data_IF_668894270959
#
_entry.id   IF_668894270959
#
_cell.length_a   1.000
_cell.length_b   1.000
_cell.length_c   1.000
_cell.angle_alpha   90.00
_cell.angle_beta   90.00
_cell.angle_gamma   90.00
#
_symmetry.space_group_name_H-M   'P 1'
#
loop_
_entity.id
_entity.type
_entity.pdbx_description
1 polymer ?
#
# COMPACT_ATOMS: atom_id res chain seq x y z
N UNK A 1 7.85 -26.53 -23.22
CA UNK A 1 7.27 -25.18 -22.87
C UNK A 1 7.44 -23.71 -23.33
N UNK A 2 6.43 -23.63 -24.16
CA UNK A 2 7.19 -21.90 -24.46
C UNK A 2 7.22 -21.05 -23.14
N UNK A 3 8.02 -20.67 -22.48
CA UNK A 3 7.84 -19.51 -21.09
C UNK A 3 7.42 -18.58 -21.40
N UNK A 4 6.10 -18.22 -20.89
CA UNK A 4 5.21 -17.10 -21.14
C UNK A 4 6.24 -15.92 -21.00
N UNK A 5 6.28 -14.61 -21.07
CA UNK A 5 6.74 -13.15 -21.21
C UNK A 5 6.05 -12.83 -19.85
N UNK A 6 6.30 -12.69 -18.87
CA UNK A 6 6.55 -11.84 -18.11
C UNK A 6 5.78 -10.52 -17.49
N UNK A 7 6.33 -9.66 -18.74
CA UNK A 7 5.98 -8.50 -19.18
C UNK A 7 5.74 -8.12 -20.52
N UNK A 8 5.01 -7.36 -20.85
CA UNK A 8 4.50 -6.83 -22.20
C UNK A 8 4.22 -5.91 -22.23
N UNK A 9 4.78 -5.07 -23.09
CA UNK A 9 4.72 -3.75 -23.34
C UNK A 9 3.81 -2.93 -24.25
N UNK A 10 2.59 -2.72 -23.88
CA UNK A 10 1.43 -2.54 -24.67
C UNK A 10 1.36 -1.38 -25.29
N UNK A 11 2.10 -0.10 -25.13
CA UNK A 11 2.09 1.02 -25.41
C UNK A 11 3.18 2.23 -25.24
N UNK A 12 3.96 2.70 -25.74
CA UNK A 12 4.88 3.49 -25.30
C UNK A 12 4.66 5.08 -25.78
N UNK A 13 3.89 5.93 -25.40
CA UNK A 13 3.46 7.21 -25.90
C UNK A 13 4.54 8.18 -25.75
N UNK A 14 4.50 9.20 -26.66
CA UNK A 14 5.88 10.08 -26.26
C UNK A 14 5.25 11.61 -26.44
N UNK A 15 5.49 12.24 -25.50
CA UNK A 15 4.45 13.42 -25.86
C UNK A 15 5.54 14.55 -26.22
N UNK A 16 5.14 15.51 -27.12
CA UNK A 16 5.37 16.02 -28.22
C UNK A 16 5.40 17.72 -27.78
N UNK A 17 5.92 18.59 -28.52
CA UNK A 17 6.04 20.30 -28.96
C UNK A 17 6.46 20.57 -26.94
N UNK A 18 7.42 20.23 -25.97
CA UNK A 18 7.67 20.63 -24.87
C UNK A 18 8.48 21.74 -25.08
N UNK A 19 7.24 22.73 -25.04
CA UNK A 19 8.08 24.23 -24.59
C UNK A 19 9.80 24.43 -24.28
N UNK A 20 9.49 23.87 -22.95
CA UNK A 20 10.32 24.48 -21.92
C UNK A 20 12.09 23.24 -22.36
N UNK A 21 11.52 21.98 -23.52
CA UNK A 21 13.04 21.50 -23.43
C UNK A 21 13.29 21.87 -24.40
N UNK A 22 14.42 21.60 -25.49
CA UNK A 22 15.14 21.34 -26.61
C UNK A 22 15.01 20.39 -27.67
N UNK A 23 15.19 18.76 -26.69
CA UNK A 23 14.16 17.61 -27.15
C UNK A 23 14.59 16.56 -26.31
N UNK A 24 14.04 15.45 -26.43
CA UNK A 24 13.51 14.59 -25.34
C UNK A 24 13.56 13.16 -26.61
N UNK A 25 14.38 11.72 -26.16
CA UNK A 25 13.33 10.40 -26.42
C UNK A 25 12.84 9.47 -25.30
N UNK A 26 12.64 8.50 -25.63
CA UNK A 26 12.68 7.52 -24.99
C UNK A 26 12.72 6.27 -25.78
N UNK A 27 14.34 5.68 -25.74
CA UNK A 27 14.83 4.77 -26.61
C UNK A 27 14.65 3.17 -26.06
N UNK A 28 14.18 3.05 -25.13
CA UNK A 28 13.28 1.82 -24.83
C UNK A 28 12.72 1.98 -23.32
N UNK A 29 11.52 1.18 -22.88
CA UNK A 29 11.11 -0.05 -23.79
C UNK A 29 10.69 0.77 -25.41
N UNK A 30 10.56 -0.99 -26.11
CA UNK A 30 9.34 -0.49 -27.32
C UNK A 30 8.05 -1.11 -27.29
N UNK A 31 7.14 -0.56 -27.87
CA UNK A 31 5.82 -1.43 -28.28
C UNK A 31 5.90 -2.83 -28.80
N UNK A 32 5.09 -3.27 -28.18
CA UNK A 32 5.15 -4.86 -28.14
C UNK A 32 6.39 -5.51 -27.87
N UNK A 33 7.43 -4.91 -26.59
CA UNK A 33 8.46 -5.94 -26.57
C UNK A 33 7.85 -6.49 -25.12
N UNK A 34 8.44 -7.64 -25.16
CA UNK A 34 8.43 -8.52 -23.99
C UNK A 34 9.99 -8.80 -23.25
N UNK A 35 8.79 -9.07 -22.23
CA UNK A 35 10.39 -9.24 -21.02
C UNK A 35 9.88 -10.79 -20.44
N UNK A 36 11.32 -11.43 -19.78
CA UNK A 36 11.01 -13.09 -18.79
C UNK A 36 11.06 -12.54 -17.77
N UNK A 37 11.28 -11.17 -17.29
CA UNK A 37 11.99 -10.50 -16.16
C UNK A 37 10.40 -9.94 -15.49
N UNK A 38 10.49 -9.71 -13.94
CA UNK A 38 9.63 -8.63 -13.84
C UNK A 38 9.60 -7.39 -13.63
N UNK A 39 10.08 -7.29 -14.82
CA UNK A 39 11.48 -5.82 -14.56
C UNK A 39 11.21 -5.24 -16.18
N UNK A 40 11.17 -3.89 -16.06
CA UNK A 40 10.95 -2.78 -16.99
C UNK A 40 12.49 -2.08 -17.78
N UNK A 41 13.03 -2.25 -18.60
CA UNK A 41 14.09 -1.19 -18.94
C UNK A 41 13.85 0.06 -19.39
N UNK A 42 14.15 1.05 -19.05
CA UNK A 42 13.95 2.33 -19.31
C UNK A 42 14.96 3.08 -19.97
N UNK A 43 15.17 3.66 -20.91
CA UNK A 43 16.23 4.58 -21.29
C UNK A 43 16.10 5.47 -22.28
N UNK A 44 16.59 6.54 -22.50
CA UNK A 44 16.31 7.96 -23.32
C UNK A 44 17.28 9.03 -22.98
N UNK A 45 16.92 10.09 -23.63
CA UNK A 45 17.46 11.28 -23.19
C UNK A 45 16.77 12.74 -23.19
N UNK A 46 16.94 13.76 -22.27
CA UNK A 46 15.97 14.98 -22.13
C UNK A 46 17.10 16.30 -22.34
N UNK A 47 17.06 17.45 -22.74
CA UNK A 47 17.67 18.03 -22.87
C UNK A 47 16.69 19.40 -22.88
N UNK A 48 17.32 20.38 -21.66
CA UNK A 48 15.99 21.20 -21.31
C UNK A 48 16.77 22.60 -22.15
N UNK A 49 16.00 23.23 -22.04
CA UNK A 49 16.02 24.46 -22.74
C UNK A 49 16.72 25.90 -22.30
N UNK A 50 15.98 26.36 -21.44
CA UNK A 50 16.51 27.64 -20.65
C UNK A 50 17.11 26.51 -19.23
N UNK A 51 16.57 25.60 -18.40
CA UNK A 51 17.29 24.98 -17.47
C UNK A 51 17.86 23.74 -18.01
N UNK A 52 18.50 23.31 -17.37
CA UNK A 52 18.95 21.80 -17.78
C UNK A 52 17.99 20.68 -17.00
N UNK A 53 17.57 19.60 -17.70
CA UNK A 53 17.30 18.79 -16.84
C UNK A 53 18.39 17.78 -16.17
N UNK A 54 18.00 17.72 -14.95
CA UNK A 54 18.48 16.94 -13.54
C UNK A 54 18.41 15.32 -13.02
N UNK A 55 17.10 14.94 -13.02
CA UNK A 55 16.60 14.13 -13.19
C UNK A 55 15.65 13.71 -14.32
N UNK A 56 15.13 12.06 -14.20
CA UNK A 56 13.57 11.63 -14.43
C UNK A 56 12.84 11.08 -13.13
N UNK A 57 11.98 11.40 -13.31
CA UNK A 57 10.77 10.74 -12.01
C UNK A 57 10.26 9.56 -12.85
N UNK A 58 10.32 8.61 -12.36
CA UNK A 58 8.96 7.43 -12.89
C UNK A 58 8.32 7.12 -11.68
N UNK A 59 7.01 7.14 -12.02
CA UNK A 59 5.66 7.63 -11.46
C UNK A 59 4.61 6.47 -11.89
N UNK A 60 4.45 5.71 -10.74
CA UNK A 60 2.56 4.96 -11.01
C UNK A 60 1.76 5.29 -9.73
N UNK A 61 0.01 5.43 -10.33
CA UNK A 61 -0.98 6.27 -9.65
C UNK A 61 -0.36 7.31 -8.55
N UNK A 62 0.56 8.20 -8.97
CA UNK A 62 0.77 9.50 -8.28
C UNK A 62 1.83 9.22 -7.08
N UNK A 63 2.41 7.96 -6.85
CA UNK A 63 3.88 7.46 -6.50
C UNK A 63 5.14 7.31 -7.50
N UNK A 64 5.99 7.79 -6.45
CA UNK A 64 7.01 8.40 -7.29
C UNK A 64 7.76 6.47 -7.28
N UNK A 65 7.97 5.81 -8.12
CA UNK A 65 8.58 4.39 -7.66
C UNK A 65 9.99 4.42 -7.97
N UNK A 66 10.58 5.56 -8.66
CA UNK A 66 12.18 5.78 -8.37
C UNK A 66 12.43 7.36 -9.52
N UNK A 67 13.79 7.86 -8.86
CA UNK A 67 14.09 8.99 -9.16
C UNK A 67 15.80 9.12 -9.65
N UNK A 68 15.54 9.03 -10.72
CA UNK A 68 17.43 8.62 -11.51
C UNK A 68 18.21 10.49 -11.88
N UNK A 69 19.18 10.65 -11.86
CA UNK A 69 19.97 11.08 -12.27
C UNK A 69 20.17 11.88 -13.88
N UNK A 70 19.75 12.75 -14.51
CA UNK A 70 20.23 12.39 -15.86
C UNK A 70 22.21 12.73 -15.81
N UNK A 71 23.01 12.29 -16.93
CA UNK A 71 24.38 12.22 -16.83
C UNK A 71 24.92 11.00 -17.61
N UNK A 72 24.18 10.46 -18.26
CA UNK A 72 24.90 9.25 -19.17
C UNK A 72 25.30 9.67 -20.63
N UNK A 73 26.63 9.13 -20.83
CA UNK A 73 27.08 9.84 -22.13
C UNK A 73 26.11 9.50 -23.60
N UNK A 74 25.87 10.41 -24.14
CA UNK A 74 25.33 11.11 -25.24
C UNK A 74 26.04 11.65 -26.42
N UNK A 75 27.18 11.23 -26.95
CA UNK A 75 28.21 11.93 -27.63
C UNK A 75 27.81 12.11 -29.30
N UNK A 76 26.59 11.57 -29.83
CA UNK A 76 26.34 11.75 -31.07
C UNK A 76 25.14 13.21 -30.95
N UNK A 77 24.33 13.46 -29.55
CA UNK A 77 24.03 14.45 -29.33
C UNK A 77 24.76 15.79 -28.91
N UNK A 78 25.67 15.49 -29.33
CA UNK A 78 26.66 16.83 -28.80
C UNK A 78 27.10 17.42 -30.23
N UNK A 79 26.59 16.92 -31.19
CA UNK A 79 26.73 16.87 -32.91
C UNK A 79 25.31 17.91 -33.11
N UNK A 80 24.19 16.37 -32.97
CA UNK A 80 22.31 17.42 -33.07
C UNK A 80 22.94 19.05 -32.47
N UNK A 81 23.00 18.78 -31.14
CA UNK A 81 23.11 20.26 -30.35
C UNK A 81 24.65 21.38 -29.97
N UNK A 82 25.30 21.39 -30.86
CA UNK A 82 26.85 21.37 -30.58
C UNK A 82 26.31 22.58 -29.63
N UNK A 83 25.69 24.02 -29.33
CA UNK A 83 25.43 25.30 -29.14
C UNK A 83 25.59 24.50 -27.37
N UNK A 84 24.82 23.06 -26.95
CA UNK A 84 24.69 22.64 -25.82
C UNK A 84 25.44 21.69 -25.19
N UNK A 85 26.82 22.47 -23.98
CA UNK A 85 27.41 21.74 -23.50
C UNK A 85 27.10 20.65 -22.80
N UNK A 86 26.05 20.71 -22.14
CA UNK A 86 24.83 19.27 -21.53
C UNK A 86 24.85 18.27 -22.44
N UNK A 87 24.14 18.85 -23.92
CA UNK A 87 24.31 17.55 -24.89
C UNK A 87 24.61 16.42 -24.91
N UNK A 88 26.40 16.11 -24.34
CA UNK A 88 27.00 14.85 -24.53
C UNK A 88 26.56 14.36 -23.44
N UNK A 89 26.16 14.47 -22.26
CA UNK A 89 25.05 14.09 -20.96
C UNK A 89 24.20 13.88 -20.69
N UNK A 90 23.35 13.97 -21.37
CA UNK A 90 21.77 14.09 -21.20
C UNK A 90 21.00 12.85 -20.96
N UNK A 91 21.85 11.52 -20.99
CA UNK A 91 21.20 10.09 -21.42
C UNK A 91 20.73 9.87 -19.82
N UNK A 92 19.55 9.31 -19.46
CA UNK A 92 19.88 8.02 -18.48
C UNK A 92 19.25 7.04 -18.92
N UNK A 93 19.19 5.64 -18.10
CA UNK A 93 19.20 4.72 -17.78
C UNK A 93 18.57 3.96 -16.64
N UNK A 94 17.36 3.45 -16.45
CA UNK A 94 17.53 2.44 -15.28
C UNK A 94 16.45 1.46 -15.74
N UNK A 95 16.16 0.43 -14.89
CA UNK A 95 15.36 -0.93 -14.58
C UNK A 95 14.30 -0.46 -13.51
N UNK A 96 13.02 -0.89 -13.66
CA UNK A 96 12.31 -0.55 -12.44
C UNK A 96 11.47 -2.37 -11.85
N UNK A 97 11.57 -2.48 -11.05
CA UNK A 97 10.00 -3.77 -10.47
C UNK A 97 8.92 -3.17 -10.95
N UNK A 98 8.26 -4.00 -11.59
CA UNK A 98 6.67 -4.07 -11.55
C UNK A 98 5.67 -5.11 -10.80
N UNK A 99 6.66 -5.87 -9.72
CA UNK A 99 5.87 -6.44 -8.46
C UNK A 99 4.99 -5.60 -7.78
N UNK A 100 4.11 -6.06 -7.13
CA UNK A 100 3.35 -4.73 -6.66
C UNK A 100 2.29 -4.23 -6.82
N UNK A 101 2.21 -4.08 -8.74
CA UNK A 101 1.54 -3.14 -8.93
C UNK A 101 0.56 -4.04 -9.65
N UNK A 102 -0.85 -3.30 -10.67
CA UNK A 102 -1.68 -3.84 -11.00
C UNK A 102 -1.17 -4.88 -12.29
N UNK A 103 -1.75 -5.48 -12.78
CA UNK A 103 -1.32 -6.88 -13.73
C UNK A 103 -1.56 -5.87 -15.24
N UNK A 104 -2.15 -5.02 -15.60
CA UNK A 104 -2.03 -3.79 -16.52
C UNK A 104 -2.47 -2.80 -15.92
N UNK A 105 -1.34 -1.52 -16.09
CA UNK A 105 -1.06 -0.33 -15.47
C UNK A 105 -0.15 0.32 -16.05
N UNK A 106 -0.09 1.48 -15.91
CA UNK A 106 1.18 2.41 -16.36
C UNK A 106 1.62 3.51 -15.69
N UNK A 107 2.97 3.22 -16.12
CA UNK A 107 4.03 4.65 -15.69
C UNK A 107 4.18 5.79 -16.88
N UNK A 108 4.28 6.58 -15.20
CA UNK A 108 4.46 8.38 -16.31
C UNK A 108 5.66 8.85 -16.23
N UNK A 109 6.43 8.93 -17.08
CA UNK A 109 7.84 9.45 -17.17
C UNK A 109 8.05 11.37 -16.73
N UNK A 110 8.55 11.81 -15.92
CA UNK A 110 9.08 13.59 -15.98
C UNK A 110 9.84 13.72 -15.52
N UNK A 111 10.37 14.53 -16.62
CA UNK A 111 11.87 15.16 -16.21
C UNK A 111 11.61 16.80 -15.87
N UNK A 112 12.64 16.20 -15.11
CA UNK A 112 12.81 17.28 -13.31
C UNK A 112 14.23 18.67 -14.16
N UNK A 113 13.88 19.92 -14.36
CA UNK A 113 14.59 20.71 -14.62
C UNK A 113 15.13 21.16 -13.35
N UNK A 114 16.29 21.73 -13.68
CA UNK A 114 17.24 22.49 -12.28
C UNK A 114 16.34 23.41 -11.54
N UNK A 115 15.63 24.18 -12.00
CA UNK A 115 14.63 25.48 -11.52
C UNK A 115 12.95 24.31 -10.84
N UNK A 116 13.57 23.15 -10.85
CA UNK A 116 12.00 22.25 -10.38
C UNK A 116 10.98 22.20 -11.38
N UNK A 117 11.30 22.50 -12.46
CA UNK A 117 9.92 22.75 -13.22
C UNK A 117 10.28 21.02 -13.59
N UNK A 118 8.70 20.51 -13.07
CA UNK A 118 8.26 19.01 -13.95
C UNK A 118 7.79 19.19 -15.31
N UNK A 119 8.49 18.36 -16.16
CA UNK A 119 7.91 18.32 -17.50
C UNK A 119 7.21 16.73 -17.74
N UNK A 120 6.08 16.46 -18.38
CA UNK A 120 5.69 14.84 -18.51
C UNK A 120 6.36 14.68 -19.74
N UNK A 121 6.84 13.72 -20.40
CA UNK A 121 8.13 13.40 -21.27
C UNK A 121 7.62 11.91 -22.00
N UNK A 122 7.00 11.09 -21.38
CA UNK A 122 6.19 9.65 -21.80
C UNK A 122 5.25 9.19 -20.61
N UNK A 123 5.04 8.34 -21.41
CA UNK A 123 3.60 7.11 -20.53
C UNK A 123 4.01 5.84 -21.26
N UNK A 124 4.35 4.74 -20.22
CA UNK A 124 4.67 3.67 -20.76
C UNK A 124 3.45 2.82 -20.19
N UNK A 125 2.16 1.70 -20.92
CA UNK A 125 1.55 1.28 -20.79
C UNK A 125 1.90 -0.39 -21.05
N UNK A 126 1.96 -0.85 -19.98
CA UNK A 126 2.85 -2.52 -19.84
C UNK A 126 1.02 -3.50 -18.86
N UNK A 127 1.40 -4.91 -19.73
CA UNK A 127 0.82 -6.03 -19.04
C UNK A 127 1.59 -7.04 -18.20
N UNK A 128 1.88 -7.21 -17.19
CA UNK A 128 2.50 -8.54 -16.67
C UNK A 128 1.78 -9.32 -15.53
N UNK A 129 2.21 -10.80 -15.85
CA UNK A 129 2.01 -11.59 -14.75
C UNK A 129 2.42 -11.54 -13.54
N UNK A 130 1.33 -11.56 -12.67
CA UNK A 130 1.46 -11.55 -11.13
C UNK A 130 2.55 -12.46 -10.79
N UNK A 131 3.47 -12.06 -9.81
CA UNK A 131 4.40 -12.62 -9.20
C UNK A 131 4.34 -13.83 -8.70
N UNK A 132 4.78 -15.00 -9.42
CA UNK A 132 4.29 -16.59 -8.27
C UNK A 132 5.61 -17.27 -7.98
N UNK A 133 5.23 -17.89 -6.26
CA UNK A 133 5.95 -18.32 -5.29
C UNK A 133 5.97 -19.62 -6.15
N UNK A 134 6.99 -20.72 -5.31
CA UNK A 134 6.76 -22.26 -5.77
C UNK A 134 6.46 -23.16 -4.42
N UNK A 135 5.33 -22.13 -3.25
CA UNK A 135 5.07 -22.52 -2.06
C UNK A 135 3.73 -22.11 -2.28
N UNK A 136 3.26 -23.13 -1.02
CA UNK A 136 1.78 -23.12 -1.11
C UNK A 136 1.19 -22.52 0.38
N UNK A 137 0.86 -21.84 0.30
CA UNK A 137 0.67 -20.61 1.74
C UNK A 137 -0.64 -22.19 2.57
N UNK A 138 -0.49 -22.47 3.90
CA UNK A 138 -1.00 -22.78 4.52
C UNK A 138 -1.80 -22.22 5.38
N UNK A 139 -1.91 -20.70 5.68
CA UNK A 139 -2.57 -19.78 5.81
C UNK A 139 -2.64 -18.46 4.92
N UNK A 140 -4.06 -17.79 5.09
CA UNK A 140 -4.29 -17.01 3.66
C UNK A 140 -4.29 -15.30 5.05
N UNK A 141 -3.50 -14.93 4.57
CA UNK A 141 -4.31 -13.28 4.48
C UNK A 141 -5.24 -12.62 5.21
N UNK A 142 -6.15 -11.81 6.10
CA UNK A 142 -7.10 -11.16 6.79
C UNK A 142 -6.42 -9.66 6.77
N UNK A 143 -6.23 -9.03 5.70
CA UNK A 143 -6.03 -7.36 5.27
C UNK A 143 -7.21 -6.71 6.38
N UNK A 144 -7.20 -6.08 7.33
CA UNK A 144 -7.64 -5.03 7.39
C UNK A 144 -7.59 -3.63 7.32
N UNK A 145 -7.97 -3.01 6.27
CA UNK A 145 -7.48 -1.40 5.26
C UNK A 145 -7.88 -0.73 6.53
N UNK A 146 -7.46 -0.05 7.16
CA UNK A 146 -8.02 1.15 8.20
C UNK A 146 -7.62 2.62 8.03
N UNK A 147 -7.78 3.16 8.89
CA UNK A 147 -7.34 4.71 9.77
C UNK A 147 -7.51 4.43 10.71
N UNK A 148 -6.80 5.38 11.49
CA UNK A 148 -6.65 5.67 12.91
C UNK A 148 -8.09 5.69 13.23
N UNK A 149 -8.54 5.17 14.75
CA UNK A 149 -9.74 5.45 15.34
C UNK A 149 -11.29 5.29 14.96
N UNK A 150 -11.15 4.31 13.96
CA UNK A 150 -11.95 3.55 13.56
C UNK A 150 -12.40 2.08 14.10
N UNK A 151 -12.39 2.15 15.25
CA UNK A 151 -12.49 0.92 16.27
C UNK A 151 -11.50 -0.24 16.11
N UNK A 152 -10.66 -0.51 15.12
CA UNK A 152 -9.31 -1.48 15.06
C UNK A 152 -9.32 -2.51 15.73
N UNK A 153 -9.06 -1.50 17.43
CA UNK A 153 -8.92 -2.47 18.25
C UNK A 153 -9.86 -2.87 18.85
N UNK A 154 -11.19 -2.91 18.96
CA UNK A 154 -12.28 -3.87 18.97
C UNK A 154 -12.30 -4.94 17.89
N UNK A 155 -12.31 -4.22 17.02
CA UNK A 155 -12.61 -5.50 15.39
C UNK A 155 -11.69 -6.48 15.66
N UNK A 156 -9.97 -6.22 15.86
CA UNK A 156 -8.75 -7.16 16.11
C UNK A 156 -9.04 -8.04 17.28
N UNK A 157 -9.60 -7.53 18.40
CA UNK A 157 -9.92 -8.12 19.81
C UNK A 157 -10.77 -9.38 19.23
N UNK A 158 -12.18 -9.30 18.79
CA UNK A 158 -13.23 -9.52 18.36
C UNK A 158 -12.72 -10.99 17.25
N UNK A 159 -11.79 -10.70 16.86
CA UNK A 159 -11.45 -11.49 15.48
C UNK A 159 -10.25 -12.44 16.74
N UNK A 160 -9.53 -12.19 17.52
CA UNK A 160 -8.76 -13.34 17.86
C UNK A 160 -9.62 -13.88 18.76
N UNK A 161 -10.74 -13.85 18.94
CA UNK A 161 -11.55 -15.10 19.56
C UNK A 161 -12.05 -16.21 18.65
N UNK A 162 -12.16 -16.09 17.26
CA UNK A 162 -12.54 -17.46 16.39
C UNK A 162 -11.04 -18.15 16.47
N UNK A 163 -11.94 -19.19 16.34
CA UNK A 163 -10.98 -20.74 16.28
C UNK A 163 -9.54 -20.53 15.46
N UNK A 164 -10.33 -20.03 13.89
CA UNK A 164 -9.89 -19.90 12.44
C UNK A 164 -8.84 -18.69 12.03
N UNK A 165 -8.91 -17.89 13.22
CA UNK A 165 -8.03 -16.33 13.04
C UNK A 165 -6.95 -16.33 13.95
N UNK A 166 -5.55 -16.05 13.02
CA UNK A 166 -5.16 -15.84 13.87
C UNK A 166 -4.64 -14.39 14.18
N UNK A 167 -4.71 -13.91 15.17
CA UNK A 167 -4.24 -12.68 15.62
C UNK A 167 -3.49 -12.13 16.85
N UNK A 168 -2.75 -11.32 16.98
CA UNK A 168 -1.93 -11.12 18.29
C UNK A 168 -2.42 -10.87 18.97
N UNK A 169 -2.47 -11.44 20.56
CA UNK A 169 -3.00 -11.07 21.35
C UNK A 169 -3.00 -10.26 22.36
N UNK A 170 -1.25 -9.61 21.81
CA UNK A 170 -0.80 -8.60 22.78
C UNK A 170 -0.93 -7.30 22.23
N UNK A 171 -1.49 -6.41 22.94
CA UNK A 171 -1.94 -5.34 22.62
C UNK A 171 -0.52 -4.03 21.68
N UNK A 172 -1.37 -3.59 20.90
CA UNK A 172 -2.05 -3.49 20.37
C UNK A 172 -3.34 -4.39 19.12
N UNK A 173 -3.07 -5.93 19.86
CA UNK A 173 -3.53 -6.58 18.80
C UNK A 173 -3.14 -6.87 17.67
N UNK A 174 -1.76 -6.31 17.37
CA UNK A 174 -0.98 -6.52 16.16
C UNK A 174 0.47 -7.12 15.75
N UNK A 175 0.56 -7.55 15.35
CA UNK A 175 2.31 -7.94 14.85
C UNK A 175 2.79 -7.81 13.84
N UNK A 176 2.93 -6.43 12.60
CA UNK A 176 3.34 -6.44 11.48
C UNK A 176 4.05 -7.22 10.53
N UNK A 177 4.41 -8.94 10.75
CA UNK A 177 5.42 -9.61 10.36
C UNK A 177 5.52 -9.77 9.02
N UNK A 178 4.49 -9.91 8.50
CA UNK A 178 4.05 -10.97 7.08
C UNK A 178 3.87 -9.05 6.16
N UNK A 179 3.87 -7.88 7.16
CA UNK A 179 4.12 -6.62 6.47
C UNK A 179 5.78 -6.62 6.25
N UNK A 180 6.24 -6.84 7.30
CA UNK A 180 7.92 -6.76 6.86
C UNK A 180 8.10 -7.75 6.03
N UNK A 181 8.01 -8.93 5.85
CA UNK A 181 8.35 -9.82 4.92
C UNK A 181 7.91 -9.78 3.36
N UNK A 182 7.00 -9.11 3.39
CA UNK A 182 6.65 -8.15 1.85
C UNK A 182 7.33 -7.20 1.51
N UNK A 183 7.33 -6.37 3.03
CA UNK A 183 8.68 -5.04 2.31
C UNK A 183 9.60 -5.75 1.83
N UNK A 184 10.12 -6.59 2.85
CA UNK A 184 11.50 -7.48 2.22
C UNK A 184 11.80 -7.78 0.95
N UNK A 185 10.36 -8.71 0.64
CA UNK A 185 10.71 -9.04 -0.79
C UNK A 185 10.72 -7.66 -2.14
N UNK A 186 9.76 -7.11 -1.52
CA UNK A 186 9.45 -5.62 -2.51
C UNK A 186 11.08 -4.92 -2.40
N UNK A 187 11.68 -4.88 -1.80
CA UNK A 187 12.87 -3.46 -1.67
C UNK A 187 14.22 -4.88 -1.95
N UNK A 188 14.33 -6.06 -1.57
CA UNK A 188 14.94 -7.06 -2.35
C UNK A 188 15.19 -7.51 -3.88
N UNK A 189 14.18 -7.27 -4.48
CA UNK A 189 14.10 -7.85 -5.65
C UNK A 189 14.14 -6.91 -6.68
N UNK A 190 14.38 -5.28 -6.24
CA UNK A 190 14.42 -4.57 -6.69
C UNK A 190 15.60 -4.40 -7.97
N UNK A 191 15.55 -3.65 -8.74
CA UNK A 191 16.81 -3.79 -9.35
C UNK A 191 17.88 -2.23 -8.90
N UNK A 192 19.30 -2.81 -8.35
CA UNK A 192 20.04 -1.44 -7.96
C UNK A 192 19.71 -0.28 -8.32
N UNK A 193 19.43 0.38 -6.75
CA UNK A 193 19.56 1.64 -6.92
C UNK A 193 20.70 2.72 -6.34
N UNK A 194 21.88 3.66 -7.08
CA UNK A 194 22.40 3.83 -6.23
C UNK A 194 22.76 4.92 -4.90
N UNK A 195 21.21 5.23 -5.08
CA UNK A 195 20.74 5.82 -3.56
C UNK A 195 20.51 5.25 -2.43
N UNK A 196 19.41 3.99 -2.95
CA UNK A 196 18.83 2.79 -2.01
C UNK A 196 19.42 0.92 -1.78
N UNK A 197 20.41 0.88 -2.46
CA UNK A 197 21.56 -0.17 -2.53
C UNK A 197 22.04 0.18 -1.90
N UNK A 198 22.76 -1.18 -1.14
CA UNK A 198 23.89 -0.64 -0.47
C UNK A 198 25.52 -0.96 -0.84
N UNK A 199 25.98 -0.78 -0.58
CA UNK A 199 27.78 -0.81 -1.47
C UNK A 199 28.20 -1.96 -2.21
N UNK A 200 28.36 -2.09 -3.28
CA UNK A 200 29.10 -3.40 -3.84
C UNK A 200 30.28 -3.74 -3.04
N UNK A 201 30.95 -3.27 -2.73
CA UNK A 201 31.96 -3.52 -1.65
C UNK A 201 32.15 -3.01 -0.19
N UNK A 202 32.17 -3.98 0.44
CA UNK A 202 32.18 -2.89 2.26
C UNK A 202 31.05 -3.44 3.05
N UNK A 203 29.68 -3.92 2.20
CA UNK A 203 28.34 -3.52 2.24
C UNK A 203 28.02 -4.50 3.65
N UNK A 204 28.93 -5.40 4.11
CA UNK A 204 29.40 -6.41 5.38
C UNK A 204 29.52 -5.51 6.48
N UNK A 205 30.07 -4.83 6.39
CA UNK A 205 30.19 -4.17 7.87
C UNK A 205 29.16 -2.96 8.16
N UNK A 206 28.02 -3.05 7.16
CA UNK A 206 27.25 -1.83 7.46
C UNK A 206 25.69 -3.21 7.65
N UNK A 207 25.39 -3.11 9.05
CA UNK A 207 24.24 -3.91 9.68
C UNK A 207 22.76 -3.25 9.88
N UNK A 208 22.92 -2.33 9.41
CA UNK A 208 21.56 -0.76 9.59
C UNK A 208 21.25 -0.85 7.66
N UNK A 209 21.45 -0.98 7.10
CA UNK A 209 21.31 -1.43 6.03
C UNK A 209 21.41 -2.60 5.14
N UNK A 210 20.52 -3.43 4.18
CA UNK A 210 20.39 -4.10 2.75
C UNK A 210 19.85 -3.35 1.66
N UNK A 211 19.04 -2.95 1.77
CA UNK A 211 18.47 -1.85 0.18
C UNK A 211 18.39 -2.94 -0.95
N UNK A 212 18.20 -2.02 -1.79
CA UNK A 212 18.02 -2.74 -3.43
C UNK A 212 19.32 -3.82 -3.36
N UNK A 213 19.01 -4.70 -4.25
CA UNK A 213 20.41 -5.93 -4.60
C UNK A 213 21.48 -5.20 -5.36
N UNK A 214 22.55 -4.90 -4.68
CA UNK A 214 23.80 -3.89 -5.91
C UNK A 214 23.73 -4.57 -7.31
N UNK A 215 23.74 -6.41 -6.90
CA UNK A 215 24.22 -6.97 -8.11
C UNK A 215 23.16 -6.72 -8.87
N UNK A 216 22.30 -6.72 -8.94
CA UNK A 216 20.79 -6.84 -9.90
C UNK A 216 20.90 -5.21 -11.11
N UNK A 217 21.80 -5.29 -11.39
CA UNK A 217 22.35 -4.25 -12.35
C UNK A 217 23.31 -4.81 -13.66
N UNK A 218 23.57 -4.03 -14.79
CA UNK A 218 23.91 -4.53 -16.10
C UNK A 218 25.26 -4.11 -16.28
N UNK A 219 25.98 -3.28 -15.62
CA UNK A 219 27.48 -3.32 -15.38
C UNK A 219 28.00 -4.14 -14.67
N UNK A 220 27.47 -4.88 -13.82
CA UNK A 220 27.91 -5.87 -12.83
C UNK A 220 27.93 -7.62 -13.30
N UNK A 221 26.78 -7.80 -13.84
CA UNK A 221 26.06 -8.97 -14.61
C UNK A 221 25.96 -9.10 -16.22
N UNK A 222 26.02 -10.25 -16.33
CA UNK A 222 25.43 -10.95 -17.84
C UNK A 222 24.22 -10.85 -17.60
N UNK A 223 23.80 -11.27 -19.33
CA UNK A 223 22.12 -11.37 -19.59
C UNK A 223 21.71 -12.35 -18.96
N UNK A 224 22.23 -13.68 -18.64
CA UNK A 224 21.53 -14.52 -18.19
C UNK A 224 21.53 -14.58 -16.79
N UNK A 225 22.70 -13.50 -16.22
CA UNK A 225 22.23 -13.66 -14.49
C UNK A 225 21.11 -12.25 -14.44
N UNK A 226 21.10 -11.29 -15.09
CA UNK A 226 20.55 -10.60 -14.94
C UNK A 226 18.96 -11.07 -14.96
N UNK A 227 18.75 -11.55 -16.01
CA UNK A 227 17.33 -12.86 -16.36
C UNK A 227 17.00 -13.57 -14.84
N UNK A 228 17.97 -14.33 -13.97
CA UNK A 228 17.91 -15.02 -12.87
C UNK A 228 17.54 -14.21 -11.73
N UNK A 229 18.26 -12.42 -11.63
CA UNK A 229 17.73 -11.76 -10.67
C UNK A 229 16.70 -11.56 -11.23
N UNK A 230 16.29 -11.28 -12.23
CA UNK A 230 14.57 -10.60 -12.78
C UNK A 230 13.53 -11.64 -12.66
N UNK A 231 13.87 -12.72 -12.47
CA UNK A 231 12.99 -14.28 -12.60
C UNK A 231 12.85 -14.95 -11.41
N UNK A 232 13.79 -15.75 -11.46
CA UNK A 232 13.99 -16.78 -10.45
C UNK A 232 14.17 -16.45 -8.76
N UNK A 233 15.19 -15.28 -8.56
CA UNK A 233 15.56 -14.45 -7.95
C UNK A 233 14.35 -14.37 -6.81
N UNK A 234 13.11 -13.10 -7.42
CA UNK A 234 12.00 -12.63 -6.69
C UNK A 234 10.68 -14.44 -6.40
N UNK A 235 10.87 -15.08 -7.38
CA UNK A 235 10.03 -16.20 -7.07
C UNK A 235 10.60 -16.55 -5.72
N UNK A 236 11.73 -17.05 -5.90
CA UNK A 236 12.30 -17.75 -4.46
C UNK A 236 12.04 -17.04 -3.33
N UNK A 237 12.71 -15.77 -3.49
CA UNK A 237 12.59 -14.67 -2.00
C UNK A 237 10.91 -14.88 -1.64
N UNK A 238 9.71 -14.61 -2.49
CA UNK A 238 8.54 -14.91 -2.39
C UNK A 238 8.26 -16.27 -1.83
N UNK A 239 8.54 -17.37 -2.25
CA UNK A 239 8.47 -19.00 -1.14
C UNK A 239 9.19 -18.75 -0.12
N UNK A 240 10.58 -17.78 0.10
CA UNK A 240 10.85 -17.65 1.41
C UNK A 240 10.20 -17.02 2.35
N UNK A 241 9.64 -15.66 2.27
CA UNK A 241 8.58 -14.63 2.92
C UNK A 241 7.46 -15.45 2.79
N UNK A 242 6.46 -16.08 2.06
CA UNK A 242 5.51 -16.52 2.43
C UNK A 242 5.78 -17.86 3.66
N UNK A 243 7.12 -18.78 3.64
CA UNK A 243 7.30 -19.75 4.52
C UNK A 243 7.52 -19.26 5.67
N UNK A 244 8.28 -18.10 5.90
CA UNK A 244 8.51 -17.62 6.98
C UNK A 244 7.45 -16.84 7.65
N UNK A 245 5.91 -16.28 6.63
CA UNK A 245 4.66 -15.55 7.44
C UNK A 245 4.46 -17.31 7.93
N UNK A 246 4.16 -18.18 7.34
CA UNK A 246 3.35 -19.09 7.47
C UNK A 246 3.72 -19.94 9.15
N UNK A 247 4.93 -19.79 9.31
CA UNK A 247 6.14 -20.29 10.03
C UNK A 247 5.81 -19.70 11.52
N UNK A 248 5.45 -18.16 11.41
CA UNK A 248 5.21 -17.47 12.56
C UNK A 248 4.22 -17.59 12.80
N UNK A 249 2.70 -16.89 12.16
CA UNK A 249 1.83 -17.38 12.40
C UNK A 249 1.18 -19.16 12.84
N UNK A 250 1.73 -19.75 12.46
CA UNK A 250 1.87 -21.08 12.51
C UNK A 250 1.86 -21.45 14.03
N UNK A 251 2.89 -20.89 14.62
CA UNK A 251 3.93 -20.87 16.12
C UNK A 251 2.85 -20.18 17.00
N UNK A 252 2.19 -19.23 16.11
CA UNK A 252 1.66 -18.21 17.14
C UNK A 252 -0.02 -18.89 17.39
N UNK A 253 -0.57 -19.29 16.31
CA UNK A 253 -1.90 -19.69 16.46
C UNK A 253 -1.97 -20.62 17.16
N UNK A 254 -0.79 -21.94 17.32
CA UNK A 254 -0.45 -22.55 18.00
C UNK A 254 -0.43 -22.59 20.01
N UNK A 255 0.41 -21.49 19.77
CA UNK A 255 0.21 -21.24 21.44
C UNK A 255 -0.92 -20.45 22.11
N UNK A 256 -1.86 -19.62 21.36
CA UNK A 256 -3.39 -19.60 21.19
C UNK A 256 -4.12 -20.53 20.89
N UNK A 257 -3.75 -21.82 21.12
CA UNK A 257 -4.49 -23.06 20.83
C UNK A 257 -5.87 -23.03 19.47
N UNK A 258 -5.24 -22.30 18.75
CA UNK A 258 -6.27 -22.10 17.68
C UNK A 258 -6.32 -23.49 16.74
N UNK A 259 -7.43 -23.48 16.10
CA UNK A 259 -7.86 -24.80 15.03
C UNK A 259 -7.05 -24.62 13.74
N UNK A 260 -6.01 -26.24 13.39
CA UNK A 260 -5.70 -26.07 12.34
C UNK A 260 -6.12 -27.57 11.70
N UNK A 261 -7.21 -28.12 12.40
CA UNK A 261 -8.00 -28.88 11.80
C UNK A 261 -8.00 -28.71 9.95
N UNK A 262 -8.32 -29.75 9.29
CA UNK A 262 -8.31 -29.53 8.04
C UNK A 262 -9.93 -30.10 7.33
N UNK A 263 -10.39 -29.13 7.72
CA UNK A 263 -12.33 -29.63 7.80
C UNK A 263 -12.74 -28.42 6.32
N UNK A 264 -11.70 -28.04 5.73
CA UNK A 264 -11.87 -27.27 4.45
C UNK A 264 -12.07 -25.64 5.03
N UNK A 265 -12.76 -25.41 5.93
CA UNK A 265 -12.24 -23.96 6.28
C UNK A 265 -10.99 -23.30 5.98
N UNK A 266 -11.09 -22.07 5.44
CA UNK A 266 -9.70 -21.50 5.15
C UNK A 266 -9.09 -21.13 7.42
N UNK A 267 -7.99 -20.89 7.31
CA UNK A 267 -7.08 -20.53 8.32
C UNK A 267 -6.34 -18.82 7.84
N UNK A 268 -7.20 -17.91 9.00
CA UNK A 268 -6.58 -16.13 8.38
C UNK A 268 -5.33 -15.99 9.24
N UNK A 269 -4.70 -15.65 9.15
CA UNK A 269 -3.86 -14.10 9.75
C UNK A 269 -4.28 -13.28 9.68
N UNK A 270 -4.59 -12.45 10.77
CA UNK A 270 -5.03 -10.77 10.44
C UNK A 270 -4.17 -9.65 10.75
N UNK A 271 -3.21 -9.00 10.16
CA UNK A 271 -3.27 -7.53 10.54
C UNK A 271 -3.73 -6.10 10.47
N UNK A 272 -3.87 -5.28 10.72
CA UNK A 272 -4.01 -3.92 10.11
C UNK A 272 -2.83 -3.17 9.55
N UNK A 273 -3.70 -2.49 8.19
CA UNK A 273 -3.14 -1.99 6.68
C UNK A 273 -3.56 -0.62 6.71
N UNK A 274 -2.80 0.45 7.56
CA UNK A 274 -2.79 1.83 7.21
C UNK A 274 -1.97 2.41 5.99
N UNK A 275 -3.34 2.06 4.72
CA UNK A 275 -3.14 3.05 3.72
C UNK A 275 -1.90 2.10 2.97
N UNK A 276 -1.16 1.45 3.00
CA UNK A 276 -0.05 0.67 2.55
C UNK A 276 0.05 0.22 1.16
N UNK A 277 0.69 0.56 0.35
CA UNK A 277 0.94 0.27 -0.95
C UNK A 277 0.72 -1.20 -1.04
N UNK A 278 1.70 -2.09 -0.24
CA UNK A 278 2.36 -3.55 0.04
C UNK A 278 0.97 -4.39 -0.03
N UNK A 279 -0.10 -4.39 -0.02
CA UNK A 279 -1.54 -5.15 0.07
C UNK A 279 -1.88 -5.57 -0.83
N UNK A 280 -1.16 -5.03 -2.16
CA UNK A 280 -1.06 -5.89 -3.90
C UNK A 280 -0.40 -6.78 -3.97
N UNK A 281 1.23 -6.42 -2.92
CA UNK A 281 1.25 -7.89 -3.10
C UNK A 281 1.03 -9.02 -2.70
N UNK A 282 0.25 -8.89 -1.70
CA UNK A 282 -0.81 -9.61 -0.90
C UNK A 282 -1.59 -10.30 -1.60
N UNK A 283 -1.95 -9.68 -2.22
CA UNK A 283 -3.65 -10.54 -2.78
C UNK A 283 -2.80 -11.08 -4.07
N UNK A 284 -1.59 -10.26 -4.61
CA UNK A 284 -0.98 -11.11 -6.12
C UNK A 284 -0.10 -12.37 -5.69
N UNK A 285 -0.07 -12.55 -4.17
CA UNK A 285 0.48 -13.85 -4.02
C UNK A 285 -0.38 -15.22 -2.80
N UNK A 286 -1.16 -14.64 -2.74
CA UNK A 286 -2.39 -15.15 -1.87
C UNK A 286 -4.04 -14.65 -2.32
N UNK A 287 -3.97 -15.30 -3.88
CA UNK A 287 -5.39 -15.34 -4.21
C UNK A 287 -7.12 -15.64 -3.06
N UNK A 288 -6.68 -16.23 -2.15
CA UNK A 288 -7.41 -16.90 -1.17
C UNK A 288 -7.60 -15.75 -0.13
N UNK A 289 -6.60 -14.60 -0.61
CA UNK A 289 -6.48 -13.53 0.36
C UNK A 289 -7.88 -12.58 0.96
N UNK A 290 -8.04 -11.96 1.64
CA UNK A 290 -9.36 -11.38 2.21
C UNK A 290 -8.87 -9.99 2.41
N UNK A 291 -9.96 -9.02 2.22
CA UNK A 291 -9.59 -7.43 2.76
C UNK A 291 -11.00 -7.24 3.14
N UNK A 292 -10.92 -6.51 4.55
CA UNK A 292 -11.73 -6.16 4.81
C UNK A 292 -11.40 -4.08 4.65
N UNK A 293 -12.42 -3.94 4.81
CA UNK A 293 -12.54 -1.67 4.56
C UNK A 293 -13.33 -1.66 5.51
N UNK A 294 -12.43 -0.97 7.02
CA UNK A 294 -13.05 -0.41 8.19
C UNK A 294 -13.55 0.76 8.47
N UNK A 295 -14.58 1.37 8.06
CA UNK A 295 -14.65 2.10 7.93
C UNK A 295 -15.78 3.08 9.68
N UNK A 296 -15.74 4.20 9.80
CA UNK A 296 -16.12 5.03 10.74
C UNK A 296 -16.76 6.19 10.57
N UNK A 297 -18.13 6.84 10.76
CA UNK A 297 -17.94 8.39 10.41
C UNK A 297 -17.05 9.05 10.73
N UNK A 298 -16.66 9.78 9.89
CA UNK A 298 -15.22 10.59 9.38
C UNK A 298 -15.26 11.83 10.65
N UNK A 299 -16.55 11.70 11.01
CA UNK A 299 -17.07 13.19 11.94
C UNK A 299 -16.36 12.88 13.15
N UNK A 300 -16.95 11.54 13.37
CA UNK A 300 -16.59 11.14 14.58
C UNK A 300 -15.43 10.86 15.02
N UNK A 301 -14.93 10.07 13.92
CA UNK A 301 -13.44 10.57 13.74
C UNK A 301 -12.36 11.10 14.08
N UNK A 302 -12.73 12.28 13.65
CA UNK A 302 -12.45 13.79 13.93
C UNK A 302 -12.29 14.06 15.57
N UNK A 303 -13.72 13.71 15.99
CA UNK A 303 -14.01 14.07 17.53
C UNK A 303 -12.72 12.99 18.43
N UNK A 304 -12.51 11.81 18.00
CA UNK A 304 -11.46 11.04 18.55
C UNK A 304 -10.16 11.37 18.32
N UNK A 305 -9.78 12.06 17.18
CA UNK A 305 -8.40 12.54 17.06
C UNK A 305 -8.31 13.61 18.00
N UNK A 306 -9.17 14.60 17.95
CA UNK A 306 -9.28 16.10 18.78
C UNK A 306 -9.33 15.11 20.15
N UNK A 307 -9.93 14.67 21.03
CA UNK A 307 -10.01 14.16 22.59
C UNK A 307 -8.73 13.27 22.50
N UNK A 308 -8.16 12.98 21.45
CA UNK A 308 -6.74 11.98 22.09
C UNK A 308 -5.87 12.44 22.05
N UNK A 309 -5.86 13.50 21.29
CA UNK A 309 -4.68 14.42 21.39
C UNK A 309 -4.59 15.30 22.38
N UNK A 310 -5.76 15.85 22.75
CA UNK A 310 -5.99 16.38 23.86
C UNK A 310 -5.44 15.51 25.42
N UNK A 311 -5.50 14.73 25.30
CA UNK A 311 -5.39 13.46 26.28
C UNK A 311 -3.82 13.35 26.59
N UNK A 312 -3.11 13.13 25.61
CA UNK A 312 -1.77 13.16 25.31
C UNK A 312 -0.55 14.28 25.21
N UNK A 313 -1.53 15.37 24.96
CA UNK A 313 -0.67 16.50 24.87
C UNK A 313 0.61 16.62 23.76
N UNK A 314 0.29 15.84 22.92
CA UNK A 314 0.98 15.51 21.64
C UNK A 314 0.24 14.93 20.24
N UNK A 315 0.92 15.22 19.02
CA UNK A 315 -0.45 14.64 18.12
C UNK A 315 0.04 12.63 17.89
N UNK A 316 -0.70 12.34 17.01
CA UNK A 316 -0.93 10.88 16.70
C UNK A 316 1.04 10.28 16.00
N UNK A 317 1.75 12.03 15.65
CA UNK A 317 2.69 11.28 15.02
C UNK A 317 4.29 11.53 16.15
N UNK A 318 4.18 11.89 17.45
CA UNK A 318 4.97 12.61 18.40
C UNK A 318 5.20 13.72 18.55
N UNK A 319 4.76 14.74 16.83
CA UNK A 319 4.96 15.88 17.10
C UNK A 319 4.39 17.15 18.14
N UNK A 320 5.03 17.58 18.46
CA UNK A 320 4.83 18.76 19.46
C UNK A 320 3.38 19.94 18.94
N UNK A 321 3.62 20.06 17.59
CA UNK A 321 2.92 20.88 16.78
C UNK A 321 1.75 20.36 17.25
N UNK A 322 0.83 20.73 17.88
CA UNK A 322 -1.05 20.81 17.94
C UNK A 322 -1.43 21.44 16.76
N UNK A 323 -1.58 20.81 15.68
CA UNK A 323 -2.37 21.08 15.11
C UNK A 323 -3.95 21.66 15.03
N UNK A 324 -4.33 22.68 14.45
CA UNK A 324 -6.01 22.99 14.95
C UNK A 324 -6.74 22.03 13.69
N UNK A 325 -8.17 22.18 14.71
CA UNK A 325 -8.99 20.79 14.41
C UNK A 325 -9.18 21.28 13.04
N UNK A 326 -9.15 22.67 11.81
CA UNK A 326 -9.47 23.05 10.68
C UNK A 326 -8.05 21.81 9.95
N UNK A 327 -6.85 22.30 10.70
CA UNK A 327 -5.72 21.56 9.57
C UNK A 327 -6.10 20.02 10.13
N UNK A 328 -6.68 19.62 11.10
CA UNK A 328 -7.02 17.85 11.52
C UNK A 328 -7.64 17.58 10.83
N UNK A 329 -8.63 18.64 9.73
CA UNK A 329 -10.01 18.16 9.16
C UNK A 329 -9.41 18.10 7.74
N UNK A 330 -8.79 19.54 7.42
CA UNK A 330 -8.28 19.53 5.85
C UNK A 330 -7.52 18.63 5.20
N UNK A 331 -6.15 18.37 6.20
CA UNK A 331 -5.33 17.39 5.97
C UNK A 331 -5.34 16.20 6.08
N UNK A 332 -5.21 15.76 7.22
CA UNK A 332 -5.19 14.37 7.63
C UNK A 332 -6.13 13.26 7.53
N UNK A 333 -7.21 13.94 8.07
CA UNK A 333 -8.71 13.84 7.85
C UNK A 333 -8.73 13.48 6.52
N UNK A 334 -8.63 14.54 5.83
CA UNK A 334 -9.01 14.38 3.98
C UNK A 334 -8.41 13.35 3.30
N UNK A 335 -6.69 13.17 3.43
CA UNK A 335 -6.10 12.60 3.19
C UNK A 335 -6.94 10.97 3.58
N UNK A 336 -7.04 10.86 4.87
CA UNK A 336 -7.35 9.84 5.09
C UNK A 336 -8.47 9.00 4.29
N UNK A 337 -9.54 9.59 4.52
CA UNK A 337 -11.08 9.41 4.14
C UNK A 337 -10.68 9.29 2.46
N UNK A 338 -10.15 10.31 1.64
CA UNK A 338 -10.43 9.69 -0.01
C UNK A 338 -8.72 8.73 -0.31
N UNK A 339 -8.33 8.67 0.25
CA UNK A 339 -7.71 7.27 0.39
C UNK A 339 -8.33 5.79 0.23
N UNK A 340 -9.09 6.18 1.18
CA UNK A 340 -10.03 4.66 1.64
C UNK A 340 -11.30 4.67 0.68
N UNK A 341 -11.53 5.85 0.29
CA UNK A 341 -12.43 6.02 -0.72
C UNK A 341 -12.02 5.05 -2.05
N UNK A 342 -10.74 5.64 -2.61
CA UNK A 342 -10.10 5.54 -3.66
C UNK A 342 -9.69 4.25 -3.30
N UNK A 343 -9.27 3.14 -2.24
CA UNK A 343 -9.03 1.93 -2.06
C UNK A 343 -10.72 1.15 -2.23
N UNK A 344 -11.89 1.34 -1.83
CA UNK A 344 -12.89 1.13 -1.45
C UNK A 344 -13.74 0.59 -3.15
N UNK A 345 -13.51 1.71 -3.91
CA UNK A 345 -13.79 1.97 -5.38
C UNK A 345 -12.70 1.10 -6.33
N UNK A 346 -11.49 0.65 -5.62
CA UNK A 346 -11.07 -0.53 -6.40
C UNK A 346 -11.48 -2.05 -5.93
N UNK A 347 -11.48 -1.96 -5.07
CA UNK A 347 -12.00 -3.17 -4.22
C UNK A 347 -12.93 -3.79 -3.87
N UNK A 348 -14.26 -2.61 -4.05
CA UNK A 348 -15.54 -3.10 -3.51
C UNK A 348 -16.42 -4.32 -4.41
N UNK A 349 -16.06 -4.69 -5.18
CA UNK A 349 -16.49 -6.23 -5.52
C UNK A 349 -15.83 -7.52 -4.86
N UNK A 350 -14.78 -7.30 -4.16
CA UNK A 350 -14.32 -8.69 -3.30
C UNK A 350 -13.75 -8.15 -2.08
N UNK A 351 -13.62 -7.36 -1.40
CA UNK A 351 -13.59 -6.76 -0.14
C UNK A 351 -15.05 -6.20 0.62
N UNK A 352 -15.20 -6.70 2.26
CA UNK A 352 -16.14 -6.72 2.42
C UNK A 352 -16.31 -5.10 3.79
N UNK A 353 -17.03 -4.46 3.56
CA UNK A 353 -17.32 -3.17 4.13
C UNK A 353 -17.76 -3.17 5.39
N UNK A 354 -17.24 -3.01 6.44
CA UNK A 354 -17.66 -3.02 8.00
C UNK A 354 -17.52 -2.02 8.61
N UNK A 355 -18.72 -1.23 8.88
CA UNK A 355 -18.92 -0.12 9.37
C UNK A 355 -19.21 -0.73 11.26
N UNK A 356 -18.02 0.36 11.73
CA UNK A 356 -18.13 0.49 13.08
C UNK A 356 -19.24 0.63 14.00
N UNK A 357 -20.12 1.49 13.72
CA UNK A 357 -21.63 1.65 14.09
C UNK A 357 -21.95 0.14 14.11
N UNK A 358 -22.45 -0.44 12.72
CA UNK A 358 -22.90 -1.77 12.87
C UNK A 358 -22.56 -2.41 13.81
N UNK A 359 -20.75 -2.83 13.65
CA UNK A 359 -20.73 -3.78 14.69
C UNK A 359 -20.58 -3.70 16.23
N UNK A 360 -20.62 -2.10 16.18
CA UNK A 360 -21.42 -2.31 17.93
C UNK A 360 -22.97 -2.44 18.06
N UNK A 361 -23.57 -1.71 17.41
CA UNK A 361 -24.92 -1.48 17.72
C UNK A 361 -25.74 -2.72 17.19
N UNK A 362 -25.18 -3.88 16.42
CA UNK A 362 -25.70 -5.10 15.68
C UNK A 362 -24.79 -6.17 16.10
N UNK A 363 -24.06 -6.32 16.54
CA UNK A 363 -22.82 -7.17 16.35
C UNK A 363 -22.82 -8.17 16.08
N UNK A 364 -23.79 -9.18 16.91
CA UNK A 364 -24.27 -10.67 16.08
C UNK A 364 -24.53 -10.73 14.59
N UNK A 365 -25.30 -10.09 14.06
CA UNK A 365 -25.71 -9.87 12.79
C UNK A 365 -24.61 -9.29 12.14
N UNK A 366 -23.78 -8.42 12.07
CA UNK A 366 -22.56 -7.48 11.65
C UNK A 366 -21.34 -9.05 11.73
N UNK A 367 -21.15 -9.80 12.78
CA UNK A 367 -20.19 -10.60 12.91
C UNK A 367 -20.73 -12.03 12.19
N UNK A 368 -21.63 -12.35 11.88
CA UNK A 368 -22.42 -13.69 11.03
C UNK A 368 -21.67 -13.25 9.29
N UNK A 369 -22.48 -11.95 8.95
CA UNK A 369 -21.97 -11.50 7.71
C UNK A 369 -20.29 -11.73 7.63
N UNK A 370 -19.56 -11.27 8.17
CA UNK A 370 -18.33 -11.23 8.03
C UNK A 370 -17.44 -12.56 8.08
N UNK A 371 -17.91 -13.42 9.06
CA UNK A 371 -17.63 -14.60 9.32
C UNK A 371 -18.07 -15.57 7.97
N UNK A 372 -19.09 -15.13 7.62
CA UNK A 372 -19.65 -15.78 6.36
C UNK A 372 -19.07 -15.33 4.82
N UNK A 373 -18.52 -14.54 4.62
CA UNK A 373 -17.60 -13.42 3.70
C UNK A 373 -16.15 -14.28 3.41
N UNK A 374 -15.68 -14.64 5.03
CA UNK A 374 -14.51 -15.37 5.13
C UNK A 374 -14.57 -17.11 5.34
N UNK A 375 -16.24 -17.54 4.62
CA UNK A 375 -16.39 -18.59 4.30
C UNK A 375 -15.79 -19.55 6.05
N UNK A 376 -15.98 -18.87 7.09
CA UNK A 376 -15.59 -19.26 8.99
C UNK A 376 -17.48 -19.81 8.74
N UNK A 377 -16.79 -20.88 10.15
CA UNK A 377 -18.49 -21.32 10.61
C UNK A 377 -18.75 -19.61 11.90
N UNK A 378 -19.86 -19.99 11.64
CA UNK A 378 -20.86 -18.59 11.76
C UNK A 378 -22.11 -18.79 12.63
N UNK A 379 -22.09 -19.85 13.58
CA UNK A 379 -23.15 -20.35 14.52
C UNK A 379 -23.53 -19.07 15.39
N UNK A 380 -24.81 -19.23 16.10
CA UNK A 380 -24.83 -18.42 17.29
C UNK A 380 -24.11 -18.29 17.96
N UNK A 381 -23.52 -19.61 18.74
CA UNK A 381 -23.00 -20.20 19.43
C UNK A 381 -21.79 -20.07 19.51
N UNK A 382 -21.08 -20.02 18.31
CA UNK A 382 -19.41 -19.26 18.03
C UNK A 382 -19.45 -17.59 18.46
N UNK A 383 -20.42 -17.23 17.64
CA UNK A 383 -20.54 -15.32 17.29
C UNK A 383 -20.64 -15.13 19.05
N UNK A 384 -21.42 -15.72 19.82
CA UNK A 384 -21.53 -15.57 21.48
C UNK A 384 -20.78 -15.89 22.18
N UNK A 385 -19.92 -16.67 21.97
CA UNK A 385 -18.55 -17.11 22.56
C UNK A 385 -17.03 -15.47 22.50
N UNK A 386 -17.33 -15.23 20.88
CA UNK A 386 -16.50 -14.45 20.71
C UNK A 386 -16.62 -13.03 21.30
N UNK A 387 -18.25 -12.69 21.45
CA UNK A 387 -18.60 -11.19 21.91
C UNK A 387 -18.29 -11.01 23.40
N UNK A 388 -18.70 -12.74 24.34
CA UNK A 388 -18.29 -13.04 25.62
C UNK A 388 -16.90 -12.82 25.91
N UNK A 389 -16.37 -13.23 25.12
CA UNK A 389 -14.89 -13.60 25.75
C UNK A 389 -13.70 -12.16 25.82
N UNK A 390 -14.37 -11.45 24.48
CA UNK A 390 -13.19 -10.29 24.30
C UNK A 390 -14.10 -9.22 25.33
N UNK A 391 -15.61 -9.10 25.95
CA UNK A 391 -16.43 -8.08 26.67
C UNK A 391 -15.22 -8.60 27.90
N UNK A 392 -14.91 -9.59 28.12
CA UNK A 392 -14.05 -9.60 29.48
C UNK A 392 -12.68 -9.37 29.72
N UNK A 393 -11.56 -8.51 28.81
CA UNK A 393 -10.31 -8.65 28.46
C UNK A 393 -10.56 -6.95 28.01
N UNK A 394 -11.19 -5.86 28.57
CA UNK A 394 -11.00 -4.64 28.57
C UNK A 394 -10.15 -3.83 28.92
N UNK A 395 -9.30 -4.59 30.01
CA UNK A 395 -8.64 -3.35 30.58
C UNK A 395 -7.14 -3.01 29.68
N UNK A 396 -6.87 -3.42 28.67
CA UNK A 396 -6.16 -2.86 27.43
C UNK A 396 -7.19 -1.70 26.79
N UNK A 397 -8.11 -1.49 26.53
CA UNK A 397 -8.72 -0.67 25.75
C UNK A 397 -8.44 0.48 26.29
N UNK A 398 -8.60 0.66 27.44
CA UNK A 398 -9.08 2.15 28.55
C UNK A 398 -8.23 2.89 28.06
N UNK A 399 -6.46 2.94 27.36
CA UNK A 399 -5.57 3.79 27.11
C UNK A 399 -6.16 4.57 25.89
N UNK A 400 -7.31 3.71 24.94
CA UNK A 400 -7.33 4.33 24.35
C UNK A 400 -8.80 4.85 23.95
N UNK A 401 -9.26 4.81 24.67
CA UNK A 401 -11.32 4.81 25.18
C UNK A 401 -11.04 6.47 25.35
N UNK A 402 -12.45 7.53 24.52
CA UNK A 402 -12.25 8.48 24.63
C UNK A 402 -14.08 9.20 24.73
N UNK A 403 -15.10 8.08 25.10
CA UNK A 403 -16.14 8.35 25.45
C UNK A 403 -16.14 7.50 27.04
N UNK A 404 -16.97 7.15 27.63
CA UNK A 404 -17.34 6.48 28.54
C UNK A 404 -18.00 5.00 27.87
N UNK A 405 -18.86 5.14 26.87
CA UNK A 405 -18.93 3.47 26.32
C UNK A 405 -18.83 3.86 24.63
N UNK A 406 -18.69 2.31 24.44
CA UNK A 406 -18.78 2.53 22.52
C UNK A 406 -19.82 3.09 21.94
N UNK A 407 -21.19 2.96 22.39
CA UNK A 407 -21.94 3.64 22.09
C UNK A 407 -22.42 5.21 21.96
N UNK A 408 -21.83 5.53 23.41
CA UNK A 408 -21.68 7.54 23.00
C UNK A 408 -20.43 7.85 22.43
N UNK A 409 -20.14 6.52 21.27
CA UNK A 409 -19.05 7.17 20.29
C UNK A 409 -19.55 7.51 19.55
N UNK A 410 -20.74 6.85 19.05
CA UNK A 410 -21.31 6.86 17.67
C UNK A 410 -22.31 8.05 17.48
N UNK A 411 -22.18 9.38 16.59
CA UNK A 411 -22.88 10.49 16.32
C UNK A 411 -22.44 11.66 17.42
N UNK A 412 -21.21 11.80 17.81
CA UNK A 412 -20.67 12.65 19.18
C UNK A 412 -20.58 13.45 18.58
N UNK A 413 -20.01 13.71 16.91
CA UNK A 413 -19.71 14.58 16.05
C UNK A 413 -21.02 15.98 16.29
N UNK A 414 -22.35 15.78 16.81
CA UNK A 414 -23.32 16.30 16.84
C UNK A 414 -23.17 17.65 18.07
N UNK A 415 -22.45 16.79 19.29
CA UNK A 415 -21.96 17.51 20.04
C UNK A 415 -20.85 18.43 20.42
N UNK A 416 -19.51 17.69 19.64
CA UNK A 416 -18.84 17.91 20.03
C UNK A 416 -17.65 18.64 19.34
N UNK A 417 -18.15 18.80 17.95
CA UNK A 417 -17.79 20.30 16.82
C UNK A 417 -18.76 21.32 17.03
N UNK A 418 -18.17 22.14 17.17
CA UNK A 418 -18.59 23.57 16.77
C UNK A 418 -19.71 23.40 15.23
N UNK A 419 -20.14 24.35 14.85
CA UNK A 419 -21.49 24.26 14.10
C UNK A 419 -20.62 24.45 12.66
N UNK A 420 -19.14 25.90 12.67
CA UNK A 420 -18.28 25.32 11.77
C UNK A 420 -17.69 24.34 11.64
N UNK A 421 -17.10 23.56 12.23
CA UNK A 421 -16.30 22.72 12.06
C UNK A 421 -17.36 21.41 11.39
N UNK A 422 -18.45 21.59 12.15
CA UNK A 422 -19.51 20.24 11.37
C UNK A 422 -19.37 20.53 9.82
N UNK A 423 -20.33 21.67 9.44
CA UNK A 423 -19.45 22.35 7.61
C UNK A 423 -18.99 22.08 7.24
N UNK A 424 -17.69 22.01 7.80
CA UNK A 424 -15.97 21.84 7.33
C UNK A 424 -15.84 20.62 6.74
N UNK A 425 -16.48 19.50 8.00
CA UNK A 425 -16.43 18.19 7.70
C UNK A 425 -16.67 17.87 7.06
N UNK A 426 -18.22 18.11 6.35
CA UNK A 426 -19.53 17.97 5.56
C UNK A 426 -19.20 18.18 4.29
N UNK A 427 -18.36 19.22 4.14
CA UNK A 427 -17.78 19.99 3.08
C UNK A 427 -16.63 19.04 2.58
N UNK A 428 -15.66 18.52 3.24
CA UNK A 428 -14.48 17.58 3.47
C UNK A 428 -14.54 16.50 3.38
N UNK A 429 -15.25 15.84 3.64
CA UNK A 429 -15.83 14.27 4.03
C UNK A 429 -16.62 14.22 2.82
N UNK A 430 -17.17 14.71 1.94
CA UNK A 430 -18.55 14.68 0.94
C UNK A 430 -19.32 13.56 0.59
N UNK A 431 -17.89 12.96 -0.22
CA UNK A 431 -17.40 11.99 -1.21
C UNK A 431 -17.61 10.73 0.05
N UNK A 432 -16.71 10.85 1.26
CA UNK A 432 -16.72 9.57 2.22
C UNK A 432 -17.76 9.38 2.78
N UNK A 433 -18.72 10.04 2.95
CA UNK A 433 -19.98 10.48 3.71
C UNK A 433 -20.94 9.89 3.09
N UNK A 434 -20.71 9.87 1.42
CA UNK A 434 -21.86 9.24 0.46
C UNK A 434 -21.23 7.95 0.04
N UNK A 435 -20.15 7.64 -0.15
CA UNK A 435 -19.74 6.19 -0.52
C UNK A 435 -19.68 5.19 0.77
N UNK A 436 -19.46 5.75 2.29
CA UNK A 436 -19.69 4.75 3.11
C UNK A 436 -21.24 4.90 3.89
N UNK A 437 -21.96 5.54 3.39
CA UNK A 437 -23.60 5.62 3.46
C UNK A 437 -23.59 6.60 5.13
N UNK A 438 -23.05 7.19 5.53
CA UNK A 438 -22.97 8.40 6.36
C UNK A 438 -23.29 9.62 5.46
N UNK A 439 -23.57 9.74 4.17
CA UNK A 439 -24.51 11.17 3.83
C UNK A 439 -25.91 10.95 4.16
N UNK A 440 -26.61 12.51 4.03
CA UNK A 440 -27.87 13.06 4.38
C UNK A 440 -28.82 11.44 3.83
N UNK A 441 -29.85 11.03 3.89
CA UNK A 441 -30.51 10.19 3.51
C UNK A 441 -31.52 11.23 2.38
N UNK A 442 -31.54 11.14 0.88
CA UNK A 442 -32.40 11.49 0.59
C UNK A 442 -34.12 11.22 1.20
N UNK A 443 -34.32 12.14 1.98
CA UNK A 443 -36.06 11.97 2.17
C UNK A 443 -36.88 12.54 1.17
N UNK A 444 -36.78 11.67 0.21
CA UNK A 444 -37.80 11.84 -0.80
C UNK A 444 -39.36 12.19 -0.28
N UNK A 445 -39.32 13.31 0.06
CA UNK A 445 -40.55 14.02 0.31
C UNK A 445 -41.47 13.72 -0.78
N UNK A 446 -42.78 13.01 -0.21
CA UNK A 446 -44.22 12.58 -1.25
C UNK A 446 -45.06 13.57 -0.66
#
# INVERSE_FOLDING_TARGET
>A
MVAIAKVEILEVEKYSNLAELLGCAIDIPETGEHKNTYTIDISGWVLGKKYPAVAIKIINNKRMLRKIPIGNQRPELATIYPQNPKAKNCGFATSISIIGLSTEDELNLQAVLKDQTHIPIAKIRFRHQPLRSGYQPKLQPLIVTCVGRTGTTWLMQLLSQHPRLIVSQHYPYEVRAAQYWMQMLQVLSQPANPQHSTPIVGFENNLNLIGHNPFYHKNVNSPETLDWYGNDYPEKLAAFCQQSIDGLYQALGSSQGKNFSNDGQPIYFAEKYMLNPIKTLFLELYPEGREIILVRDFRDVVCSVIAFNAKRGYDMAGQQQIKTDEEIIRKTGNFQARMLVQRWKECSQTAFLLRYEDLILSPVETLSQLLEYLGLENSQTTIGTMLETASGDTNKMEKHRTTTSAEASIGRWKSDLNPELQELCQQVFAEALQEFGYGKSSVVEY
#
